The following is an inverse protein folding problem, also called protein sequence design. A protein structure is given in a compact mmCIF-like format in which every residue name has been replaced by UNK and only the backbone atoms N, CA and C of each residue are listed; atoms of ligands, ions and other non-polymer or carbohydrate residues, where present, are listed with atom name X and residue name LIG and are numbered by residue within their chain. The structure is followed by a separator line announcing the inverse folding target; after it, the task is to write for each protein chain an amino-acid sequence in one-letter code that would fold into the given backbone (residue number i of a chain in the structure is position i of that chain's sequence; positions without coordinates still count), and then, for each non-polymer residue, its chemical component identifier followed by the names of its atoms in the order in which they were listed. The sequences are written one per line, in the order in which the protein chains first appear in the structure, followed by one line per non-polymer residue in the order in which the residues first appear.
data_IF_284479875639
#
_entry.id   IF_284479875639
#
_cell.length_a   1.000
_cell.length_b   1.000
_cell.length_c   1.000
_cell.angle_alpha   90.00
_cell.angle_beta   90.00
_cell.angle_gamma   90.00
#
_symmetry.space_group_name_H-M   'P 1'
#
loop_
_entity.id
_entity.type
_entity.pdbx_description
1 polymer ?
#
# COMPACT_ATOMS: atom_id res chain seq x y z
N UNK A 1 -18.61 -11.17 5.82
CA UNK A 1 -17.43 -10.63 5.73
C UNK A 1 -16.43 -11.01 4.87
N UNK A 2 -15.66 -12.28 4.76
CA UNK A 2 -15.33 -12.32 3.77
C UNK A 2 -15.28 -12.11 1.94
N UNK A 3 -16.51 -12.87 1.80
CA UNK A 3 -17.33 -12.30 0.45
C UNK A 3 -16.83 -10.40 0.30
N UNK A 4 -17.41 -9.75 1.21
CA UNK A 4 -17.08 -8.29 1.03
C UNK A 4 -15.87 -8.03 0.61
N UNK A 5 -14.74 -8.70 1.37
CA UNK A 5 -13.32 -8.07 1.21
C UNK A 5 -12.87 -8.85 -0.25
N UNK A 6 -13.16 -9.84 -0.62
CA UNK A 6 -13.12 -10.29 -2.02
C UNK A 6 -13.73 -9.03 -2.79
N UNK A 7 -14.86 -8.76 -2.70
CA UNK A 7 -15.28 -7.44 -3.99
C UNK A 7 -14.53 -6.33 -3.34
N UNK A 8 -14.49 -5.81 -2.55
CA UNK A 8 -13.66 -4.92 -2.46
C UNK A 8 -12.36 -4.42 -3.15
N UNK A 9 -11.50 -5.63 -2.51
CA UNK A 9 -10.23 -6.36 -3.50
C UNK A 9 -10.59 -6.13 -4.89
N UNK A 10 -11.32 -6.67 -5.65
CA UNK A 10 -11.53 -6.58 -7.23
C UNK A 10 -11.65 -5.40 -7.24
N UNK A 11 -12.59 -4.54 -6.80
CA UNK A 11 -12.59 -3.07 -6.96
C UNK A 11 -11.10 -2.11 -6.98
N UNK A 12 -10.46 -2.58 -6.39
CA UNK A 12 -9.17 -1.56 -6.12
C UNK A 12 -8.09 -2.91 -6.99
N UNK A 13 -8.16 -4.10 -7.16
CA UNK A 13 -7.05 -4.54 -8.36
C UNK A 13 -7.98 -3.86 -9.74
N UNK A 14 -8.69 -4.55 -9.94
CA UNK A 14 -9.44 -3.52 -11.38
C UNK A 14 -8.48 -2.54 -11.38
N UNK A 15 -9.05 -1.32 -10.77
CA UNK A 15 -8.48 0.03 -10.50
C UNK A 15 -7.00 0.37 -11.06
N UNK A 16 -6.10 -0.28 -9.96
CA UNK A 16 -4.86 -0.08 -9.92
C UNK A 16 -3.75 -0.64 -10.76
N UNK A 17 -4.23 -2.44 -11.07
CA UNK A 17 -3.80 -3.17 -11.93
C UNK A 17 -3.63 -2.48 -13.19
N UNK A 18 -3.86 -1.78 -13.78
CA UNK A 18 -3.40 -0.50 -15.25
C UNK A 18 -2.46 0.34 -14.77
N UNK A 19 -2.17 0.78 -13.23
CA UNK A 19 -1.39 2.00 -13.11
C UNK A 19 0.05 1.50 -12.94
N UNK A 20 1.04 1.81 -13.82
CA UNK A 20 2.26 1.45 -13.92
C UNK A 20 3.41 2.10 -12.87
N UNK A 21 2.55 3.21 -11.99
CA UNK A 21 3.20 3.88 -11.16
C UNK A 21 2.82 2.99 -9.55
N UNK A 22 2.16 1.62 -9.83
CA UNK A 22 1.49 1.05 -8.48
C UNK A 22 1.79 -0.52 -8.79
N UNK A 23 2.72 -1.37 -7.68
CA UNK A 23 2.02 -2.86 -7.90
C UNK A 23 0.94 -2.81 -6.72
N UNK A 24 0.08 -3.81 -7.58
CA UNK A 24 -0.80 -4.71 -6.39
C UNK A 24 -0.35 -5.82 -6.09
N UNK A 25 -0.79 -6.28 -5.08
CA UNK A 25 -1.33 -7.08 -4.49
C UNK A 25 -1.34 -8.78 -5.31
N UNK A 26 -0.67 -10.05 -5.75
CA UNK A 26 -0.87 -10.39 -6.80
C UNK A 26 -1.64 -11.66 -5.74
N UNK A 27 -2.70 -12.23 -6.42
CA UNK A 27 -3.63 -13.66 -5.81
C UNK A 27 -2.94 -14.65 -6.70
N UNK A 28 -2.49 -15.85 -5.47
CA UNK A 28 -1.90 -17.07 -6.10
C UNK A 28 -3.40 -18.34 -6.17
N UNK A 29 -3.46 -19.03 -7.08
CA UNK A 29 -4.14 -19.94 -7.22
C UNK A 29 -4.59 -20.79 -5.75
N UNK A 30 -3.20 -21.30 -5.42
CA UNK A 30 -3.39 -21.88 -3.98
C UNK A 30 -3.93 -21.22 -3.12
N UNK A 31 -3.76 -19.70 -3.11
CA UNK A 31 -4.35 -19.22 -1.44
C UNK A 31 -5.67 -18.63 -2.20
N UNK A 32 -6.49 -18.94 -0.47
CA UNK A 32 -7.81 -18.48 -0.63
C UNK A 32 -8.18 -17.50 0.74
N UNK A 33 -7.27 -16.35 0.80
CA UNK A 33 -7.23 -15.14 1.95
C UNK A 33 -8.29 -14.67 1.73
N UNK A 34 -8.68 -14.50 2.63
CA UNK A 34 -9.70 -13.17 3.75
C UNK A 34 -9.27 -12.08 3.39
N UNK A 35 -7.44 -11.94 3.14
CA UNK A 35 -7.02 -10.66 3.16
C UNK A 35 -6.96 -9.32 3.91
N UNK A 36 -5.94 -9.26 5.07
CA UNK A 36 -6.59 -8.33 6.18
C UNK A 36 -6.36 -7.04 5.57
N UNK A 37 -5.02 -6.55 4.47
CA UNK A 37 -4.72 -5.57 4.04
C UNK A 37 -5.28 -5.43 3.08
N UNK A 38 -5.45 -3.92 2.29
CA UNK A 38 -4.81 -3.93 1.22
C UNK A 38 -3.76 -2.93 0.96
N UNK A 39 -2.15 -3.26 0.36
CA UNK A 39 -1.09 -2.72 0.60
C UNK A 39 -0.88 -2.26 -1.04
N UNK A 40 -0.99 -0.98 -1.36
CA UNK A 40 -0.13 -0.49 -2.66
C UNK A 40 1.14 -0.43 -2.38
N UNK A 41 2.11 -0.49 -3.14
CA UNK A 41 3.79 -0.50 -3.42
C UNK A 41 3.85 0.61 -4.50
N UNK A 42 4.41 1.56 -3.78
CA UNK A 42 4.75 2.53 -5.28
C UNK A 42 5.94 2.26 -6.14
N UNK A 43 6.21 3.08 -7.41
CA UNK A 43 7.30 2.60 -8.24
C UNK A 43 7.74 3.47 -8.00
N UNK A 44 9.07 3.91 -7.55
CA UNK A 44 10.21 5.02 -7.64
C UNK A 44 10.35 5.69 -8.79
N UNK A 45 10.87 4.32 -9.88
CA UNK A 45 10.93 5.00 -11.31
C UNK A 45 9.63 5.64 -12.10
N UNK A 46 8.73 5.76 -11.97
CA UNK A 46 7.54 6.84 -12.11
C UNK A 46 6.83 7.56 -11.68
N UNK A 47 7.29 7.64 -9.95
CA UNK A 47 6.55 8.68 -9.07
C UNK A 47 7.81 9.92 -9.03
N UNK A 48 7.48 10.67 -8.62
CA UNK A 48 8.43 12.11 -8.63
C UNK A 48 8.35 12.36 -7.01
N UNK A 49 7.75 11.57 -6.28
CA UNK A 49 7.87 11.80 -5.25
C UNK A 49 8.04 10.41 -3.94
N UNK A 50 8.44 10.81 -3.05
CA UNK A 50 9.01 9.48 -1.96
C UNK A 50 7.45 9.06 -1.30
N UNK A 51 7.66 8.18 -0.76
CA UNK A 51 6.20 7.60 -0.25
C UNK A 51 5.94 8.05 1.27
N UNK A 52 6.72 8.75 1.69
CA UNK A 52 6.36 9.96 2.93
C UNK A 52 5.32 11.35 2.19
N UNK A 53 6.24 11.63 1.52
CA UNK A 53 5.05 12.41 0.23
C UNK A 53 3.84 12.01 -0.07
N UNK A 54 3.74 10.96 -0.48
CA UNK A 54 2.66 10.34 -0.91
C UNK A 54 2.05 10.03 -0.12
N UNK A 55 1.86 9.24 1.19
CA UNK A 55 1.19 9.39 2.45
C UNK A 55 0.53 10.84 2.93
N UNK A 56 1.49 11.57 3.13
CA UNK A 56 1.13 12.94 3.61
C UNK A 56 0.15 13.36 2.86
N UNK A 57 0.54 13.58 1.08
CA UNK A 57 -0.90 14.20 0.38
C UNK A 57 -1.96 12.85 0.37
N UNK A 58 -2.46 11.42 0.34
CA UNK A 58 -3.43 10.58 0.40
C UNK A 58 -4.05 10.85 1.73
N UNK A 59 -3.02 11.51 2.95
CA UNK A 59 -3.95 11.55 3.78
C UNK A 59 -4.90 13.24 3.72
N UNK A 60 -4.34 14.02 2.99
CA UNK A 60 -4.89 14.96 2.95
C UNK A 60 -6.32 14.80 2.06
N UNK A 61 -6.24 14.16 1.48
CA UNK A 61 -7.59 13.68 0.57
C UNK A 61 -8.38 13.34 1.61
N UNK A 62 -8.50 13.19 3.35
CA UNK A 62 -9.19 13.22 4.37
C UNK A 62 -9.62 11.79 4.40
N UNK A 63 -8.46 10.53 4.44
CA UNK A 63 -8.05 9.08 4.36
C UNK A 63 -6.86 9.15 5.69
N UNK A 64 -6.90 8.22 6.51
CA UNK A 64 -6.20 7.54 7.30
C UNK A 64 -5.36 6.61 6.79
N UNK A 65 -4.24 6.45 5.70
CA UNK A 65 -2.81 5.70 5.43
C UNK A 65 -2.16 4.94 6.74
N UNK A 66 -1.51 4.06 6.45
CA UNK A 66 -0.72 3.08 7.21
C UNK A 66 0.34 2.52 7.06
N UNK A 67 1.39 1.48 7.10
CA UNK A 67 2.52 1.22 6.35
C UNK A 67 2.82 -0.01 7.58
N UNK A 68 2.92 -1.44 6.84
CA UNK A 68 2.98 -2.36 7.72
C UNK A 68 4.37 -3.24 7.15
N UNK A 69 5.23 -2.74 7.51
CA UNK A 69 5.55 -2.70 8.96
C UNK A 69 7.30 -2.37 7.90
N UNK A 70 8.10 -1.47 9.39
CA UNK A 70 9.24 -1.26 9.48
C UNK A 70 10.22 -2.94 9.34
N UNK A 71 10.97 -2.98 8.74
CA UNK A 71 11.81 -4.05 8.87
C UNK A 71 12.27 -4.86 10.31
N UNK A 72 12.04 -5.41 10.94
CA UNK A 72 11.62 -6.00 12.58
C UNK A 72 13.29 -5.50 12.76
N UNK A 73 14.27 -5.80 12.35
CA UNK A 73 15.96 -5.67 12.55
C UNK A 73 16.27 -4.20 12.97
N UNK A 74 15.27 -3.44 12.13
CA UNK A 74 15.54 -1.95 12.22
C UNK A 74 14.82 -1.37 13.42
N UNK A 75 14.09 -1.95 14.30
CA UNK A 75 13.90 -2.14 15.32
C UNK A 75 14.60 -1.13 16.16
N UNK A 76 14.47 -0.48 17.44
CA UNK A 76 15.50 -0.03 18.41
C UNK A 76 16.03 -1.53 19.36
N UNK A 77 15.61 -2.07 19.56
CA UNK A 77 15.79 -3.49 20.57
C UNK A 77 17.04 -4.09 19.33
N UNK A 78 16.56 -4.44 18.00
CA UNK A 78 17.60 -5.29 17.79
C UNK A 78 18.84 -4.88 16.91
N UNK A 79 18.18 -3.46 16.51
CA UNK A 79 19.61 -2.40 16.60
C UNK A 79 20.53 -2.34 17.64
N UNK A 80 20.42 -2.65 18.57
CA UNK A 80 21.41 -2.79 19.83
C UNK A 80 21.78 -3.79 19.89
N UNK A 81 21.70 -4.79 19.32
CA UNK A 81 21.59 -6.34 19.03
C UNK A 81 23.12 -6.31 18.08
N UNK A 82 23.52 -5.35 17.28
CA UNK A 82 23.80 -4.96 16.00
C UNK A 82 23.71 -5.14 14.74
N UNK A 83 22.40 -5.91 14.53
CA UNK A 83 21.58 -5.60 13.02
C UNK A 83 21.68 -4.14 12.82
N UNK A 84 22.01 -4.47 11.51
CA UNK A 84 22.33 -2.73 10.95
C UNK A 84 21.67 -2.87 9.78
N UNK A 85 21.19 -1.51 9.05
CA UNK A 85 20.48 -1.24 7.79
C UNK A 85 21.61 -1.63 6.61
N UNK A 86 21.03 -2.94 5.50
CA UNK A 86 21.25 -3.22 4.48
C UNK A 86 21.71 -4.33 4.66
N UNK A 87 20.96 -5.21 5.23
CA UNK A 87 21.13 -6.35 6.05
C UNK A 87 19.73 -7.70 5.24
N UNK A 88 18.84 -6.44 5.06
CA UNK A 88 17.78 -7.09 4.02
C UNK A 88 16.98 -6.46 2.63
N UNK A 89 17.89 -6.23 1.86
CA UNK A 89 17.40 -5.41 1.05
C UNK A 89 15.94 -4.94 0.18
N UNK A 90 15.74 -6.39 -0.02
CA UNK A 90 13.87 -6.38 -0.23
C UNK A 90 13.26 -6.09 0.63
N UNK A 91 13.64 -6.20 1.89
CA UNK A 91 12.72 -6.05 2.91
C UNK A 91 12.50 -4.30 2.94
N UNK A 92 13.49 -4.08 2.83
CA UNK A 92 13.77 -2.31 3.35
C UNK A 92 13.43 -1.45 2.15
N UNK A 93 13.69 -2.12 0.75
CA UNK A 93 13.22 -1.66 -1.19
C UNK A 93 11.28 -1.67 -0.51
N UNK A 94 11.11 -2.78 0.30
CA UNK A 94 9.60 -3.11 0.18
C UNK A 94 9.04 -1.60 1.29
N UNK A 95 9.52 -1.73 2.29
CA UNK A 95 9.13 -0.99 3.29
C UNK A 95 9.25 0.45 2.95
N UNK A 96 10.31 1.20 2.10
CA UNK A 96 10.38 2.33 1.24
C UNK A 96 9.33 2.83 0.42
N UNK A 97 8.33 1.52 0.04
CA UNK A 97 7.77 2.08 -1.01
C UNK A 97 6.22 1.64 -0.66
N UNK A 98 5.89 0.93 0.28
CA UNK A 98 4.09 0.41 0.67
C UNK A 98 3.03 1.97 1.82
N UNK A 99 1.80 1.38 0.78
CA UNK A 99 1.45 2.17 2.10
C UNK A 99 0.26 1.17 1.55
N UNK A 100 -0.47 1.01 2.93
CA UNK A 100 -2.08 1.19 3.34
C UNK A 100 -2.95 1.23 3.29
N UNK A 101 -4.10 1.22 2.42
CA UNK A 101 -5.28 1.92 2.30
C UNK A 101 -6.34 1.25 2.99
N UNK A 102 -7.45 2.22 3.22
CA UNK A 102 -8.62 1.73 3.91
C UNK A 102 -8.91 -0.06 3.29
N UNK A 103 -8.94 -0.57 4.16
CA UNK A 103 -9.47 -2.59 3.66
C UNK A 103 -10.50 -3.30 4.93
N UNK A 104 -11.35 -3.28 4.61
CA UNK A 104 -12.25 -3.26 5.70
C UNK A 104 -13.76 -3.85 5.47
N UNK A 105 -14.85 -5.14 5.86
CA UNK A 105 -15.91 -4.93 5.24
C UNK A 105 -17.15 -4.11 5.65
N UNK A 106 -17.19 -3.31 6.35
CA UNK A 106 -18.20 -2.22 6.67
C UNK A 106 -17.93 -0.71 5.04
N UNK A 107 -16.57 -0.85 4.74
CA UNK A 107 -16.80 0.50 3.41
C UNK A 107 -17.58 -0.37 2.72
N UNK A 108 -18.61 0.66 2.40
CA UNK A 108 -19.54 0.63 1.02
C UNK A 108 -19.12 0.70 -0.50
N UNK A 109 -19.48 0.81 -1.32
CA UNK A 109 -18.70 0.91 -2.62
C UNK A 109 -18.47 2.25 -3.11
N UNK A 110 -19.16 3.31 -2.45
CA UNK A 110 -18.79 4.67 -2.31
C UNK A 110 -17.04 5.14 -1.62
N UNK A 111 -17.45 4.66 -0.39
CA UNK A 111 -15.91 4.34 0.02
C UNK A 111 -15.30 3.66 -0.82
N UNK A 112 -14.90 3.09 -0.83
CA UNK A 112 -14.25 2.43 -1.69
C UNK A 112 -14.09 3.28 -3.30
N UNK A 113 -15.21 3.51 -4.05
CA UNK A 113 -15.25 4.66 -5.22
C UNK A 113 -14.17 5.93 -4.82
N UNK A 114 -14.25 6.45 -3.24
CA UNK A 114 -13.69 7.69 -3.13
C UNK A 114 -12.49 7.21 -2.60
N UNK A 115 -11.78 6.35 -2.19
CA UNK A 115 -10.52 5.74 -1.98
C UNK A 115 -9.76 5.50 -3.52
N UNK A 116 -10.62 5.15 -3.95
CA UNK A 116 -9.74 4.66 -5.85
C UNK A 116 -9.58 6.50 -6.20
N UNK A 117 -10.25 6.77 -5.97
CA UNK A 117 -10.84 8.55 -6.54
C UNK A 117 -9.10 9.06 -6.05
N UNK A 118 -8.98 9.06 -4.49
CA UNK A 118 -8.12 9.71 -4.11
C UNK A 118 -6.47 9.45 -4.45
N UNK A 119 -6.38 7.71 -4.62
CA UNK A 119 -5.25 7.18 -4.99
C UNK A 119 -4.63 7.71 -6.54
N UNK A 120 -5.66 7.48 -7.22
CA UNK A 120 -5.65 8.38 -8.51
C UNK A 120 -4.92 10.00 -8.79
N UNK A 121 -5.77 10.65 -8.28
CA UNK A 121 -5.20 11.89 -7.78
C UNK A 121 -4.09 12.40 -7.36
N UNK A 122 -4.19 11.55 -6.48
CA UNK A 122 -2.47 11.77 -5.61
C UNK A 122 -1.09 10.80 -6.68
N UNK A 123 -1.31 9.65 -7.32
CA UNK A 123 -0.99 9.22 -8.48
C UNK A 123 -0.52 10.18 -9.40
N UNK A 124 -1.13 10.64 -10.26
CA UNK A 124 -1.45 11.55 -10.91
C UNK A 124 -0.54 13.28 -11.24
N UNK A 125 -1.02 13.86 -9.51
CA UNK A 125 0.42 14.37 -9.24
C UNK A 125 1.24 14.72 -9.36
N UNK A 126 1.76 13.52 -8.61
CA UNK A 126 3.13 12.69 -8.64
C UNK A 126 3.76 12.04 -10.14
N UNK A 127 2.90 11.86 -10.88
CA UNK A 127 3.51 10.96 -12.22
C UNK A 127 4.71 12.01 -12.94
N UNK A 128 5.44 11.04 -13.16
CA UNK A 128 7.17 11.60 -13.77
C UNK A 128 6.93 11.66 -15.41
#
# INVERSE_FOLDING_TARGET
FSNRRKEIRRMYDDAFSKMPELFVQKQIPESDTTQHLYIIRLNPERLKCTRREFFDAFAAEGFGPQVHYIPVYRHPYYEKLGYKKGLCPVAEATYEQIISIPFYPALTDEDVQSTITAVKKVVEYYRK
#
